data_IF_476831130144
#
_entry.id   IF_476831130144
#
_cell.length_a   1.000
_cell.length_b   1.000
_cell.length_c   1.000
_cell.angle_alpha   90.00
_cell.angle_beta   90.00
_cell.angle_gamma   90.00
#
_symmetry.space_group_name_H-M   'P 1'
#
loop_
_entity.id
_entity.type
_entity.pdbx_description
1 polymer ?
#
# COMPACT_ATOMS: atom_id res chain seq x y z
N UNK A 1 -0.35 10.60 -7.60
CA UNK A 1 0.52 9.59 -6.90
C UNK A 1 0.98 10.24 -6.00
N UNK A 2 1.17 9.70 -4.59
CA UNK A 2 1.54 9.88 -3.19
C UNK A 2 2.46 9.10 -3.12
N UNK A 3 3.99 10.05 -2.85
CA UNK A 3 4.72 9.36 -2.42
C UNK A 3 5.46 9.28 -0.63
N UNK A 4 5.68 8.14 -0.39
CA UNK A 4 6.20 8.29 1.33
C UNK A 4 6.99 7.21 1.65
N UNK A 5 8.58 7.86 1.77
CA UNK A 5 9.46 6.70 2.43
C UNK A 5 9.77 6.65 4.21
N UNK A 6 9.75 5.92 4.31
CA UNK A 6 9.99 5.69 5.66
C UNK A 6 11.44 5.17 6.02
N UNK A 7 12.16 5.67 7.45
CA UNK A 7 13.08 5.12 7.83
C UNK A 7 12.79 4.18 8.36
N UNK A 8 13.35 2.96 8.61
CA UNK A 8 13.39 1.35 9.25
C UNK A 8 12.52 1.53 10.65
N UNK A 9 12.33 2.92 11.03
CA UNK A 9 11.68 3.30 12.10
C UNK A 9 10.98 4.52 11.88
N UNK A 10 9.36 4.30 13.16
CA UNK A 10 8.68 5.34 12.83
C UNK A 10 8.50 5.98 13.87
N UNK A 11 8.59 6.90 14.30
CA UNK A 11 7.73 7.61 15.47
C UNK A 11 6.31 8.09 15.29
N UNK A 12 5.75 7.72 16.37
CA UNK A 12 4.03 7.90 16.13
C UNK A 12 4.33 9.12 17.75
N UNK A 13 3.70 10.12 16.86
CA UNK A 13 3.68 11.32 17.66
C UNK A 13 2.97 11.72 18.66
N UNK A 14 1.25 10.59 18.47
CA UNK A 14 0.06 10.60 19.55
C UNK A 14 0.44 9.76 20.60
N UNK A 15 1.38 8.89 20.40
CA UNK A 15 1.84 7.62 21.71
C UNK A 15 3.09 7.59 21.78
N UNK A 16 3.94 8.89 21.55
CA UNK A 16 5.28 8.88 22.24
C UNK A 16 6.18 8.03 21.91
N UNK A 17 5.81 7.19 21.19
CA UNK A 17 6.74 5.55 20.70
C UNK A 17 7.27 6.06 19.53
N UNK A 18 8.42 4.99 19.52
CA UNK A 18 9.62 4.62 17.81
C UNK A 18 9.39 3.27 17.94
N UNK A 19 8.63 2.91 16.54
CA UNK A 19 8.40 1.49 16.08
C UNK A 19 9.43 1.16 15.72
N UNK A 20 9.93 0.01 15.97
CA UNK A 20 11.26 -0.76 14.79
C UNK A 20 10.55 -1.26 13.50
N UNK A 21 11.78 -1.77 13.02
CA UNK A 21 11.60 -2.13 11.70
C UNK A 21 10.48 -2.95 11.70
N UNK A 22 9.86 -4.08 12.64
CA UNK A 22 8.69 -5.26 12.48
C UNK A 22 7.52 -4.49 12.63
N UNK A 23 7.37 -3.65 13.39
CA UNK A 23 5.80 -3.01 13.52
C UNK A 23 5.69 -2.12 12.23
N UNK A 24 6.66 -1.27 11.68
CA UNK A 24 6.78 -0.85 10.64
C UNK A 24 6.11 -1.53 9.01
N UNK A 25 6.94 -3.15 8.97
CA UNK A 25 6.21 -4.32 8.19
C UNK A 25 5.00 -4.36 8.24
N UNK A 26 4.37 -4.26 9.86
CA UNK A 26 2.82 -4.62 9.73
C UNK A 26 2.32 -3.49 9.54
N UNK A 27 2.44 -2.61 9.60
CA UNK A 27 1.53 -0.98 8.68
C UNK A 27 1.53 -1.29 7.24
N UNK A 28 2.21 -1.84 6.78
CA UNK A 28 2.72 -2.25 5.26
C UNK A 28 1.78 -3.00 4.99
N UNK A 29 2.01 -4.18 5.69
CA UNK A 29 1.05 -5.49 5.69
C UNK A 29 -0.44 -5.14 5.68
N UNK A 30 -0.87 -4.09 6.72
CA UNK A 30 -2.18 -3.65 6.62
C UNK A 30 -2.56 -2.92 5.30
N UNK A 31 -1.57 -2.57 4.63
CA UNK A 31 -1.64 -1.38 3.56
C UNK A 31 -2.29 -2.02 2.70
N UNK A 32 -1.86 -3.59 2.65
CA UNK A 32 -2.07 -4.59 1.50
C UNK A 32 -3.13 -5.04 1.18
N UNK A 33 -4.54 -4.86 2.31
CA UNK A 33 -5.34 -5.04 2.74
C UNK A 33 -6.95 -4.31 2.94
N UNK A 34 -5.91 -2.79 2.91
CA UNK A 34 -6.81 -1.87 3.04
C UNK A 34 -6.78 -0.85 1.37
N UNK A 35 -8.17 -0.40 1.18
CA UNK A 35 -7.98 0.65 0.42
C UNK A 35 -7.87 1.72 0.08
N UNK A 36 -7.40 2.31 1.53
CA UNK A 36 -7.81 3.90 1.82
C UNK A 36 -6.22 4.11 1.94
N UNK A 37 -5.17 3.63 1.50
CA UNK A 37 -3.81 4.54 1.31
C UNK A 37 -3.18 4.44 2.54
N UNK A 38 -1.99 4.54 2.71
CA UNK A 38 -1.09 4.64 3.67
C UNK A 38 -1.07 5.62 4.81
N UNK A 39 -1.53 7.10 4.16
CA UNK A 39 -1.69 8.28 5.05
C UNK A 39 -2.69 7.78 5.94
N UNK A 40 -4.22 7.16 5.41
CA UNK A 40 -5.18 6.97 6.04
C UNK A 40 -4.93 6.06 7.36
N UNK A 41 -4.37 5.04 6.67
CA UNK A 41 -3.97 4.30 8.07
C UNK A 41 -3.23 4.61 9.06
N UNK A 42 -1.82 5.31 8.75
CA UNK A 42 -1.49 6.01 9.46
C UNK A 42 -2.41 6.44 10.49
N UNK A 43 -2.95 7.98 9.96
CA UNK A 43 -3.89 8.34 10.83
C UNK A 43 -4.53 7.99 11.31
N UNK A 44 -5.39 6.46 11.37
CA UNK A 44 -5.80 5.87 12.45
C UNK A 44 -4.97 4.98 13.40
N UNK A 45 -4.31 4.58 13.11
CA UNK A 45 -3.12 4.03 13.90
C UNK A 45 -3.07 5.17 14.77
N UNK A 46 -2.78 6.68 14.52
CA UNK A 46 -2.25 7.29 15.62
C UNK A 46 -3.23 7.98 16.08
N UNK A 47 -5.01 7.91 15.87
CA UNK A 47 -6.38 8.19 16.39
C UNK A 47 -6.43 6.90 17.56
N UNK A 48 -5.76 5.88 17.52
CA UNK A 48 -6.09 4.81 18.13
C UNK A 48 -5.63 4.38 19.71
N UNK A 49 -6.37 4.23 20.57
CA UNK A 49 -6.15 4.59 22.00
C UNK A 49 -4.41 3.30 22.22
N UNK A 50 -3.55 3.86 22.99
CA UNK A 50 -2.26 3.20 22.85
C UNK A 50 -2.13 1.78 23.06
N UNK A 51 -2.93 1.58 24.11
CA UNK A 51 -3.01 -0.32 24.38
C UNK A 51 -3.48 -1.09 23.13
N UNK A 52 -4.37 -0.44 22.08
CA UNK A 52 -4.92 -0.77 21.18
C UNK A 52 -4.10 -0.82 20.03
N UNK A 53 -3.63 0.12 19.95
CA UNK A 53 -2.40 0.41 18.80
C UNK A 53 -1.35 -0.44 19.14
N UNK A 54 -0.82 -0.80 20.28
CA UNK A 54 0.31 -1.89 20.15
C UNK A 54 -0.40 -3.14 20.10
N UNK A 55 -1.92 -3.35 20.35
CA UNK A 55 -2.32 -4.72 20.24
C UNK A 55 -2.45 -5.11 18.65
N UNK A 56 -3.16 -3.97 17.84
CA UNK A 56 -2.94 -3.66 16.46
C UNK A 56 -2.01 -4.03 15.91
N UNK A 57 -0.88 -3.72 15.64
CA UNK A 57 0.29 -4.06 15.52
C UNK A 57 0.85 -5.51 15.16
N UNK A 58 0.86 -5.81 16.91
CA UNK A 58 1.53 -7.14 16.92
C UNK A 58 0.30 -8.04 16.50
N UNK A 59 -0.84 -8.07 16.65
CA UNK A 59 -1.30 -9.30 15.68
C UNK A 59 -1.41 -9.35 14.14
N UNK A 60 -0.84 -8.41 13.53
CA UNK A 60 -0.29 -8.60 11.87
C UNK A 60 0.78 -9.46 11.75
N UNK A 61 1.63 -9.50 12.99
CA UNK A 61 2.60 -10.21 13.51
C UNK A 61 2.58 -12.03 13.45
N UNK A 62 1.92 -11.78 14.29
CA UNK A 62 1.56 -13.62 14.93
C UNK A 62 0.94 -14.03 13.57
N UNK A 63 -0.03 -13.29 12.98
CA UNK A 63 -0.09 -14.09 11.45
C UNK A 63 1.11 -15.08 10.36
N UNK A 64 1.95 -15.17 10.90
CA UNK A 64 3.51 -15.91 10.07
C UNK A 64 3.43 -15.06 8.87
N UNK A 65 2.97 -14.32 7.95
CA UNK A 65 2.48 -13.93 7.09
C UNK A 65 4.35 -13.71 6.58
N UNK A 66 5.08 -14.58 5.85
CA UNK A 66 6.56 -14.45 5.60
C UNK A 66 6.73 -13.56 4.64
N UNK A 67 6.06 -12.83 3.72
CA UNK A 67 6.00 -11.59 2.83
C UNK A 67 6.31 -10.58 3.44
N UNK A 68 5.69 -10.20 5.30
CA UNK A 68 6.24 -9.24 5.43
C UNK A 68 7.56 -8.91 6.41
N UNK A 69 8.09 -10.17 6.62
CA UNK A 69 9.85 -10.72 6.98
C UNK A 69 10.64 -10.10 6.07
N UNK A 70 10.01 -10.15 4.52
CA UNK A 70 10.75 -9.35 3.64
C UNK A 70 11.00 -7.88 3.54
N UNK A 71 10.27 -7.11 4.25
CA UNK A 71 9.90 -5.74 4.49
C UNK A 71 10.46 -5.29 5.81
N UNK A 72 11.40 -6.12 6.34
CA UNK A 72 11.93 -5.54 7.89
C UNK A 72 13.70 -5.59 7.16
N UNK A 73 13.49 -4.25 8.22
CA UNK A 73 15.32 -3.99 7.75
C UNK A 73 15.59 -2.99 6.88
N UNK A 74 14.45 -2.89 5.39
CA UNK A 74 14.34 -2.08 4.37
C UNK A 74 14.43 -0.64 4.85
N UNK A 75 14.26 -0.19 3.86
CA UNK A 75 13.60 1.56 3.61
C UNK A 75 12.15 1.71 2.90
N UNK A 76 11.39 1.09 3.78
CA UNK A 76 10.26 1.03 2.34
C UNK A 76 9.73 2.38 2.37
N UNK A 77 9.04 2.41 1.28
CA UNK A 77 8.21 3.36 0.70
C UNK A 77 6.95 2.62 0.26
N UNK A 78 6.00 3.65 0.60
CA UNK A 78 4.61 3.74 0.17
C UNK A 78 4.56 4.50 -1.41
N UNK A 79 3.94 4.10 -1.92
CA UNK A 79 3.39 5.27 -3.17
C UNK A 79 1.89 4.36 -3.44
N UNK A 80 1.13 5.44 -3.04
CA UNK A 80 -0.77 5.61 -3.43
C UNK A 80 -1.05 6.65 -4.66
N UNK A 81 -1.95 6.21 -5.26
CA UNK A 81 -2.40 6.70 -6.15
C UNK A 81 -1.83 6.52 -7.68
N UNK A 82 -1.04 5.44 -8.00
CA UNK A 82 -0.52 4.36 -9.25
C UNK A 82 -0.88 3.24 -9.50
N UNK A 83 -1.21 3.05 -10.94
CA UNK A 83 -1.77 2.38 -11.74
C UNK A 83 -1.09 0.42 -11.29
N UNK A 84 -1.60 -0.69 -11.19
CA UNK A 84 -1.49 -1.92 -10.66
C UNK A 84 -0.18 -2.09 -11.98
N UNK A 85 -0.04 -1.78 -12.68
CA UNK A 85 0.76 -1.71 -13.86
C UNK A 85 1.95 -1.37 -13.35
N UNK A 86 2.58 -0.53 -12.39
CA UNK A 86 3.67 0.35 -11.91
C UNK A 86 4.21 -0.82 -11.40
N UNK A 87 3.69 -1.05 -10.19
CA UNK A 87 4.66 -2.45 -9.33
C UNK A 87 5.13 -3.36 -10.21
N UNK A 88 4.15 -4.32 -10.98
CA UNK A 88 4.74 -5.13 -12.12
C UNK A 88 5.73 -4.37 -12.80
N UNK A 89 5.92 -3.46 -13.95
CA UNK A 89 6.80 -3.29 -14.38
C UNK A 89 7.84 -2.86 -13.49
N UNK A 90 8.26 -2.40 -12.52
CA UNK A 90 8.89 -1.96 -11.17
C UNK A 90 9.76 -3.26 -10.97
N UNK A 91 8.98 -4.52 -10.91
CA UNK A 91 9.64 -5.37 -10.75
C UNK A 91 10.47 -6.54 -11.51
N UNK A 92 9.72 -5.90 -12.64
CA UNK A 92 10.57 -6.40 -14.15
C UNK A 92 12.07 -6.11 -14.51
N UNK A 93 11.72 -4.57 -13.94
CA UNK A 93 13.08 -3.70 -14.40
C UNK A 93 14.38 -3.82 -13.08
N UNK A 94 13.61 -4.37 -12.21
CA UNK A 94 14.58 -4.44 -10.93
C UNK A 94 14.17 -5.44 -10.02
N UNK A 95 14.75 -6.56 -10.31
CA UNK A 95 14.49 -7.97 -9.73
C UNK A 95 15.04 -8.29 -8.22
N UNK A 96 15.50 -7.08 -7.88
CA UNK A 96 16.02 -6.90 -6.61
C UNK A 96 15.17 -6.26 -5.31
N UNK A 97 13.99 -5.65 -6.04
CA UNK A 97 13.44 -5.29 -5.24
C UNK A 97 11.75 -6.16 -4.22
N UNK A 98 11.69 -5.71 -3.31
CA UNK A 98 10.51 -6.79 -2.39
C UNK A 98 9.45 -5.56 -2.60
N UNK A 99 8.12 -6.10 -2.69
CA UNK A 99 7.07 -5.06 -2.24
C UNK A 99 5.35 -5.61 -1.42
N UNK A 100 4.67 -5.00 -1.36
CA UNK A 100 3.19 -5.00 -1.08
C UNK A 100 2.42 -4.31 -1.82
N UNK A 101 1.62 -5.21 -2.62
CA UNK A 101 0.74 -4.32 -3.09
C UNK A 101 -0.99 -4.42 -2.94
N UNK A 102 -1.69 -3.43 -3.05
CA UNK A 102 -3.01 -4.05 -2.36
C UNK A 102 -3.38 -5.12 -2.93
N UNK A 103 -3.93 -5.86 -2.27
CA UNK A 103 -4.74 -7.23 -2.44
C UNK A 103 -6.22 -7.50 -2.94
N UNK A 104 -6.15 -8.16 -4.22
CA UNK A 104 -7.83 -8.42 -4.44
C UNK A 104 -8.42 -9.12 -3.62
N UNK A 105 -7.31 -10.17 -3.12
CA UNK A 105 -8.38 -10.87 -2.24
C UNK A 105 -9.39 -10.24 -1.14
N UNK A 106 -8.56 -8.78 -0.68
CA UNK A 106 -9.37 -8.02 0.57
C UNK A 106 -9.86 -7.06 0.07
N UNK A 107 -9.64 -6.03 -1.13
CA UNK A 107 -9.87 -5.10 -1.40
C UNK A 107 -10.53 -5.29 -2.85
N UNK A 108 -11.67 -4.63 -2.78
CA UNK A 108 -12.63 -5.06 -4.26
C UNK A 108 -12.02 -3.80 -5.40
N UNK A 109 -11.63 -3.86 -6.62
CA UNK A 109 -11.43 -2.90 -7.40
C UNK A 109 -12.61 -2.61 -8.22
N UNK A 110 -13.12 -1.54 -8.30
CA UNK A 110 -14.77 -1.26 -8.69
C UNK A 110 -14.45 -0.29 -9.85
N UNK A 111 -15.14 0.07 -10.79
CA UNK A 111 -15.05 0.76 -12.19
C UNK A 111 -14.72 1.73 -11.58
N UNK A 112 -15.19 2.16 -10.85
CA UNK A 112 -15.20 4.05 -10.14
C UNK A 112 -13.61 4.01 -10.11
N UNK A 113 -12.70 3.28 -9.52
CA UNK A 113 -11.50 3.44 -9.15
C UNK A 113 -10.36 2.93 -10.60
N UNK A 114 -11.29 3.00 -11.90
CA UNK A 114 -10.32 2.74 -12.87
C UNK A 114 -9.69 4.44 -13.34
N UNK A 115 -8.67 3.69 -13.73
CA UNK A 115 -7.75 5.30 -14.09
C UNK A 115 -8.03 6.20 -15.56
N UNK A 116 -8.38 7.14 -15.56
CA UNK A 116 -9.08 7.56 -16.77
C UNK A 116 -7.77 7.43 -17.95
N UNK A 117 -8.65 7.19 -19.08
CA UNK A 117 -7.47 7.38 -20.61
C UNK A 117 -6.80 8.15 -20.60
N UNK A 118 -7.52 9.21 -20.58
CA UNK A 118 -6.28 10.87 -20.05
C UNK A 118 -4.88 10.66 -19.50
N UNK A 119 -5.03 9.80 -18.38
CA UNK A 119 -3.98 9.75 -17.66
C UNK A 119 -2.83 8.88 -18.00
N UNK A 120 -3.35 8.25 -19.07
CA UNK A 120 -2.38 7.83 -20.26
C UNK A 120 -1.76 8.20 -21.77
N UNK A 121 -2.72 9.70 -21.76
CA UNK A 121 -2.17 10.05 -23.17
C UNK A 121 -3.11 10.00 -23.98
N UNK A 122 -4.15 9.10 -23.67
CA UNK A 122 -4.82 8.31 -24.92
C UNK A 122 -5.67 9.34 -25.59
N UNK A 123 -5.78 9.60 -27.03
CA UNK A 123 -6.43 10.39 -27.20
C UNK A 123 -8.38 10.08 -27.19
N UNK A 124 -8.98 11.18 -26.93
CA UNK A 124 -10.33 11.34 -26.75
C UNK A 124 -11.69 10.37 -27.69
N UNK A 125 -10.98 10.59 -28.97
CA UNK A 125 -11.64 9.17 -29.54
C UNK A 125 -11.55 7.88 -29.75
N UNK A 126 -10.47 7.20 -28.48
CA UNK A 126 -10.79 6.10 -28.01
C UNK A 126 -11.30 5.99 -27.09
N UNK A 127 -11.91 6.51 -25.92
CA UNK A 127 -11.99 6.54 -24.47
C UNK A 127 -13.00 5.47 -24.81
N UNK A 128 -14.21 5.64 -25.33
CA UNK A 128 -15.11 4.55 -25.50
C UNK A 128 -14.78 3.28 -25.48
N UNK A 129 -13.36 2.85 -26.44
CA UNK A 129 -13.20 1.47 -26.64
C UNK A 129 -11.94 1.62 -25.40
N UNK A 130 -11.70 2.01 -24.75
CA UNK A 130 -10.63 2.05 -23.31
C UNK A 130 -11.53 1.58 -22.75
N UNK A 131 -12.88 2.21 -22.07
CA UNK A 131 -13.42 1.52 -20.76
C UNK A 131 -14.49 0.16 -21.07
N UNK A 132 -14.73 0.11 -22.36
CA UNK A 132 -15.13 -1.34 -23.11
C UNK A 132 -14.31 -2.22 -22.92
N UNK A 133 -12.58 -2.00 -23.51
CA UNK A 133 -11.98 -3.20 -23.17
C UNK A 133 -11.43 -3.38 -21.67
N UNK A 134 -11.30 -2.13 -20.80
CA UNK A 134 -10.86 -2.44 -18.86
C UNK A 134 -12.19 -2.83 -18.20
N UNK A 135 -13.32 -3.02 -18.85
CA UNK A 135 -14.40 -3.16 -17.79
C UNK A 135 -14.64 -4.54 -18.25
N UNK A 136 -14.36 -4.97 -19.50
CA UNK A 136 -14.81 -6.42 -19.58
C UNK A 136 -13.91 -7.61 -19.35
N UNK A 137 -12.66 -7.25 -18.91
CA UNK A 137 -11.29 -8.42 -18.44
C UNK A 137 -11.59 -8.39 -17.01
#
# INVERSE_FOLDING_TARGET
MEVRTFTPTYFSKNHDIEMGPEMVAAIFARYSRQGEGLNAILTQLENTPKDKFEESVWKFLDYGHASIGGLTGSIPTGIDNVSMLSPYLAFFLQPKQDGQETSTRYVEFKPEGLATPDSFGIPEMFHNKWYETMLDG
#
